data_IF_579676538418
#
_entry.id   IF_579676538418
#
_cell.length_a   1.000
_cell.length_b   1.000
_cell.length_c   1.000
_cell.angle_alpha   90.00
_cell.angle_beta   90.00
_cell.angle_gamma   90.00
#
_symmetry.space_group_name_H-M   'P 1'
#
loop_
_entity.id
_entity.type
_entity.pdbx_description
1 polymer ?
#
# COMPACT_ATOMS: atom_id res chain seq x y z
N UNK A 1 -96.10 -5.01 18.28
CA UNK A 1 -95.92 -4.37 16.60
C UNK A 1 -94.30 -2.70 17.27
N UNK A 2 -93.70 -3.33 15.96
CA UNK A 2 -92.46 -2.47 15.51
C UNK A 2 -91.95 -2.11 16.45
N UNK A 3 -90.18 -1.96 16.81
CA UNK A 3 -89.17 -1.76 16.35
C UNK A 3 -88.32 -0.57 17.08
N UNK A 4 -86.96 -0.31 17.17
CA UNK A 4 -86.43 0.03 17.54
C UNK A 4 -85.23 0.33 18.35
N UNK A 5 -84.09 -0.07 19.02
CA UNK A 5 -82.93 -0.18 18.27
C UNK A 5 -82.03 1.29 19.51
N UNK A 6 -81.33 0.17 19.89
CA UNK A 6 -80.31 1.03 20.96
C UNK A 6 -78.83 1.18 20.39
N UNK A 7 -78.26 2.61 20.07
CA UNK A 7 -76.90 2.23 19.78
C UNK A 7 -76.57 3.36 20.50
N UNK A 8 -75.28 2.95 21.76
CA UNK A 8 -74.07 3.72 22.12
C UNK A 8 -73.06 3.05 21.79
N UNK A 9 -72.81 4.54 20.81
CA UNK A 9 -71.72 4.81 20.49
C UNK A 9 -70.94 6.15 20.76
N UNK A 10 -69.83 6.53 20.97
CA UNK A 10 -68.34 6.14 21.24
C UNK A 10 -67.63 7.55 21.30
N UNK A 11 -66.79 7.68 22.16
CA UNK A 11 -65.44 8.37 22.51
C UNK A 11 -64.25 7.65 22.98
N UNK A 12 -63.57 6.54 21.85
CA UNK A 12 -62.22 6.34 22.28
C UNK A 12 -61.89 7.38 22.06
N UNK A 13 -60.80 7.94 22.61
CA UNK A 13 -59.86 8.36 22.72
C UNK A 13 -58.50 7.13 22.30
N UNK A 14 -58.22 7.46 21.41
CA UNK A 14 -56.82 6.66 20.69
C UNK A 14 -55.81 7.54 21.19
N UNK A 15 -55.29 7.19 22.38
CA UNK A 15 -54.12 7.31 22.98
C UNK A 15 -52.93 6.45 22.28
N UNK A 16 -52.10 7.30 21.27
CA UNK A 16 -51.16 7.07 20.67
C UNK A 16 -50.39 6.74 21.87
N UNK A 17 -50.18 5.48 22.05
CA UNK A 17 -49.10 5.04 22.60
C UNK A 17 -47.86 4.81 21.72
N UNK A 18 -47.01 5.99 21.74
CA UNK A 18 -45.80 5.48 21.19
C UNK A 18 -44.49 4.51 22.10
N UNK A 19 -44.66 3.50 21.64
CA UNK A 19 -44.07 2.41 21.86
C UNK A 19 -42.48 3.00 21.37
N UNK A 20 -41.51 3.42 22.23
CA UNK A 20 -39.98 3.38 21.99
C UNK A 20 -39.14 2.34 22.38
N UNK A 21 -39.17 1.87 21.03
CA UNK A 21 -38.00 0.97 21.18
C UNK A 21 -36.49 1.57 21.40
N UNK A 22 -36.18 1.34 22.74
CA UNK A 22 -34.76 1.95 23.00
C UNK A 22 -33.88 0.74 22.47
N UNK A 23 -33.83 0.81 20.96
CA UNK A 23 -32.37 0.17 20.61
C UNK A 23 -31.52 0.23 21.27
N UNK A 24 -30.73 -0.44 21.85
CA UNK A 24 -29.17 -0.31 22.69
C UNK A 24 -28.99 -0.31 21.28
N UNK A 25 -27.84 0.71 20.90
CA UNK A 25 -26.86 1.07 20.04
C UNK A 25 -25.86 0.48 20.64
N UNK A 26 -25.72 -0.45 20.01
CA UNK A 26 -24.15 -1.15 20.44
C UNK A 26 -22.73 -0.34 19.48
N UNK A 27 -22.35 0.12 20.29
CA UNK A 27 -21.59 1.67 19.78
C UNK A 27 -20.42 1.21 19.35
N UNK A 28 -20.45 -0.03 18.17
CA UNK A 28 -19.33 -0.89 17.68
C UNK A 28 -19.64 -0.05 16.58
N UNK A 29 -18.73 0.77 15.76
CA UNK A 29 -19.36 1.33 14.52
C UNK A 29 -18.25 0.63 13.62
N UNK A 30 -19.01 -0.73 12.64
CA UNK A 30 -18.34 -1.46 11.85
C UNK A 30 -17.21 -0.45 11.16
N UNK A 31 -15.80 -1.42 11.07
CA UNK A 31 -14.70 -0.96 10.41
C UNK A 31 -14.96 -0.67 8.94
N UNK A 32 -14.45 0.47 8.32
CA UNK A 32 -14.22 0.77 6.97
C UNK A 32 -13.77 -0.40 6.13
N UNK A 33 -13.78 -0.93 5.03
CA UNK A 33 -13.29 -1.90 3.94
C UNK A 33 -11.68 -0.64 4.19
N UNK A 34 -11.49 0.16 3.89
CA UNK A 34 -10.86 0.65 4.09
C UNK A 34 -9.58 0.51 5.06
N UNK A 35 -10.15 1.01 6.40
CA UNK A 35 -9.17 -0.17 7.79
C UNK A 35 -9.17 -0.73 8.22
N UNK A 36 -10.11 -1.78 7.72
CA UNK A 36 -10.03 -3.52 7.23
C UNK A 36 -8.58 -3.42 6.45
N UNK A 37 -8.04 -3.37 5.15
CA UNK A 37 -7.51 -3.10 4.73
C UNK A 37 -5.70 -2.54 4.76
N UNK A 38 -5.90 -2.13 5.54
CA UNK A 38 -5.28 -1.08 6.68
C UNK A 38 -4.76 -1.89 7.63
N UNK A 39 -5.46 -2.50 8.48
CA UNK A 39 -5.14 -3.72 9.15
C UNK A 39 -4.50 -4.78 8.80
N UNK A 40 -5.28 -5.10 8.01
CA UNK A 40 -4.69 -6.50 7.50
C UNK A 40 -3.04 -6.10 6.50
N UNK A 41 -2.62 -4.50 6.49
CA UNK A 41 -1.43 -4.89 5.42
C UNK A 41 -0.81 -4.16 6.94
N UNK A 42 -0.61 -4.01 7.73
CA UNK A 42 -0.03 -3.52 9.15
C UNK A 42 0.10 -4.80 10.16
N UNK A 43 -1.00 -6.33 9.94
CA UNK A 43 -0.66 -7.37 10.55
C UNK A 43 0.53 -8.03 10.06
N UNK A 44 0.65 -8.07 8.66
CA UNK A 44 2.27 -8.56 8.25
C UNK A 44 3.23 -7.42 7.61
N UNK A 45 4.08 -7.89 8.54
CA UNK A 45 5.34 -6.62 8.81
C UNK A 45 6.47 -7.18 7.18
N UNK A 46 6.97 -6.59 6.76
CA UNK A 46 8.14 -6.62 5.54
C UNK A 46 9.41 -6.19 6.27
N UNK A 47 10.21 -6.59 5.48
CA UNK A 47 11.67 -6.04 6.63
C UNK A 47 12.02 -4.82 5.64
N UNK A 48 11.00 -4.44 4.86
CA UNK A 48 11.39 -3.09 3.87
C UNK A 48 10.32 -1.94 5.19
N UNK A 49 9.88 -2.20 6.07
CA UNK A 49 9.09 -1.30 6.93
C UNK A 49 10.16 -0.59 7.90
N UNK A 50 11.34 -1.26 8.27
CA UNK A 50 12.21 -0.94 9.27
C UNK A 50 13.35 0.20 8.81
N UNK A 51 12.90 0.50 7.45
CA UNK A 51 13.72 1.31 6.67
C UNK A 51 13.00 2.87 7.05
N UNK A 52 13.98 4.06 6.42
CA UNK A 52 13.00 4.92 6.77
C UNK A 52 12.04 5.34 5.93
N UNK A 53 11.14 6.39 6.18
CA UNK A 53 9.78 6.53 5.58
C UNK A 53 9.82 7.68 4.69
N UNK A 54 11.14 8.34 4.77
CA UNK A 54 11.46 9.67 4.20
C UNK A 54 13.31 9.34 3.09
N UNK A 55 13.23 9.85 2.72
CA UNK A 55 14.47 10.19 1.68
C UNK A 55 14.65 11.57 0.92
N UNK A 56 13.91 12.65 1.93
CA UNK A 56 14.22 13.64 1.02
C UNK A 56 16.05 14.07 1.08
N UNK A 57 16.71 13.82 0.97
CA UNK A 57 18.29 14.80 1.21
C UNK A 57 18.64 13.70 -0.23
N UNK A 58 17.92 12.50 -1.11
CA UNK A 58 18.18 11.73 -1.90
C UNK A 58 17.32 12.86 -3.41
N UNK A 59 15.88 13.15 -2.85
CA UNK A 59 15.31 13.18 -3.91
C UNK A 59 15.22 14.60 -3.79
N UNK A 60 15.86 15.28 -3.05
CA UNK A 60 16.21 17.30 -3.63
C UNK A 60 16.98 17.01 -5.08
N UNK A 61 17.67 15.84 -5.53
CA UNK A 61 18.56 15.89 -6.71
C UNK A 61 17.58 15.66 -7.80
N UNK A 62 16.48 15.15 -7.34
CA UNK A 62 16.02 14.30 -8.58
C UNK A 62 15.13 15.44 -9.38
N UNK A 63 14.60 14.96 -11.13
CA UNK A 63 13.76 15.74 -11.62
C UNK A 63 12.87 16.35 -11.17
N UNK A 64 12.07 17.76 -11.59
CA UNK A 64 10.68 17.57 -11.01
C UNK A 64 9.88 17.25 -11.15
N UNK A 65 9.57 16.00 -12.18
CA UNK A 65 8.60 15.36 -12.18
C UNK A 65 8.43 14.20 -11.53
N UNK A 66 9.90 13.79 -11.57
CA UNK A 66 10.10 12.55 -9.89
C UNK A 66 9.98 12.70 -9.03
N UNK A 67 10.07 14.23 -8.53
CA UNK A 67 9.66 14.62 -7.03
C UNK A 67 8.39 14.44 -6.86
N UNK A 68 7.42 14.85 -8.04
CA UNK A 68 6.05 14.48 -7.76
C UNK A 68 4.99 13.09 -7.27
N UNK A 69 5.78 12.60 -7.91
CA UNK A 69 5.97 10.90 -7.63
C UNK A 69 6.56 10.82 -6.28
N UNK A 70 7.27 11.11 -5.87
CA UNK A 70 7.99 10.99 -4.43
C UNK A 70 6.87 11.42 -3.61
N UNK A 71 6.60 13.12 -3.76
CA UNK A 71 5.30 13.34 -3.01
C UNK A 71 3.77 12.47 -2.99
N UNK A 72 3.42 11.86 -3.68
CA UNK A 72 2.36 11.10 -4.16
C UNK A 72 2.54 9.79 -3.03
N UNK A 73 3.53 9.47 -2.59
CA UNK A 73 4.04 8.07 -2.45
C UNK A 73 3.79 8.24 -0.77
N UNK A 74 4.27 9.15 -0.46
CA UNK A 74 3.90 10.01 1.23
C UNK A 74 2.66 10.16 1.39
N UNK A 75 2.02 11.19 0.07
CA UNK A 75 0.46 11.22 0.67
C UNK A 75 -0.17 9.78 0.32
N UNK A 76 -0.40 9.21 -0.91
CA UNK A 76 -1.04 8.02 -1.00
C UNK A 76 -1.07 6.80 -0.37
N UNK A 77 0.58 6.15 -0.47
CA UNK A 77 0.43 4.68 -0.19
C UNK A 77 0.73 4.41 1.64
N UNK A 78 1.49 5.95 2.12
CA UNK A 78 1.05 6.02 3.91
C UNK A 78 -0.16 5.38 4.34
N UNK A 79 -1.25 5.79 3.92
CA UNK A 79 -2.56 5.65 4.16
C UNK A 79 -3.10 4.12 4.75
N UNK A 80 -2.26 3.25 4.44
CA UNK A 80 -2.46 2.10 4.43
C UNK A 80 -1.24 1.81 5.38
N UNK A 81 0.01 1.50 5.05
CA UNK A 81 0.93 1.16 5.73
C UNK A 81 2.33 2.15 6.00
N UNK A 82 3.26 1.97 5.92
CA UNK A 82 4.43 2.89 6.18
C UNK A 82 4.90 2.99 4.64
N UNK A 83 5.27 4.36 4.38
CA UNK A 83 5.98 4.65 3.32
C UNK A 83 7.49 4.08 3.35
N UNK A 84 7.49 3.57 4.36
CA UNK A 84 9.05 2.79 4.05
C UNK A 84 9.12 1.38 3.34
N UNK A 85 7.54 0.76 2.99
CA UNK A 85 7.48 -0.50 2.38
C UNK A 85 7.86 -0.50 1.03
N UNK A 86 7.32 0.38 0.04
CA UNK A 86 7.90 0.84 -1.55
C UNK A 86 9.63 1.51 -1.32
N UNK A 87 9.90 2.40 -0.49
CA UNK A 87 10.99 2.79 -0.79
C UNK A 87 11.82 2.05 -0.34
N UNK A 88 11.86 1.35 0.72
CA UNK A 88 13.08 0.14 0.95
C UNK A 88 13.11 -1.36 0.38
N UNK A 89 11.79 -1.31 -0.40
CA UNK A 89 11.96 -2.82 -1.33
C UNK A 89 13.03 -3.22 -2.09
N UNK A 90 13.40 -4.65 -2.03
CA UNK A 90 14.04 -4.84 -2.83
C UNK A 90 14.13 -5.15 -4.19
N UNK A 91 12.64 -4.61 -4.58
CA UNK A 91 12.37 -4.64 -6.15
C UNK A 91 12.94 -3.36 -6.67
N UNK A 92 13.81 -3.83 -8.18
CA UNK A 92 14.43 -3.21 -9.13
C UNK A 92 13.66 -3.49 -10.35
N UNK A 93 13.54 -1.86 -11.14
CA UNK A 93 13.10 -2.06 -12.66
C UNK A 93 13.84 -1.38 -13.60
N UNK A 94 13.95 -1.50 -14.50
CA UNK A 94 15.12 -0.78 -15.18
C UNK A 94 14.33 0.18 -15.98
N UNK A 95 15.28 1.39 -16.13
CA UNK A 95 14.24 2.05 -17.14
C UNK A 95 13.85 2.12 -18.83
N UNK A 96 12.89 1.88 -18.97
CA UNK A 96 12.53 2.33 -20.74
C UNK A 96 11.21 2.44 -20.68
N UNK A 97 10.76 3.33 -21.94
CA UNK A 97 9.79 4.10 -22.36
C UNK A 97 8.46 2.98 -23.10
N UNK A 98 8.86 1.27 -23.08
CA UNK A 98 7.75 0.37 -23.74
C UNK A 98 8.53 -1.05 -22.45
N UNK A 99 7.53 -1.88 -22.53
CA UNK A 99 7.85 -3.05 -21.94
C UNK A 99 9.26 -3.66 -22.88
N UNK A 100 9.46 -3.47 -24.16
CA UNK A 100 10.42 -4.30 -24.74
C UNK A 100 11.40 -3.98 -24.22
N UNK A 101 11.81 -1.81 -24.25
CA UNK A 101 12.86 -1.56 -23.64
C UNK A 101 13.58 -1.65 -22.75
N UNK A 102 12.43 -2.05 -21.40
CA UNK A 102 12.60 -2.35 -20.02
C UNK A 102 13.21 -4.02 -20.02
N UNK A 103 13.08 -4.13 -20.89
CA UNK A 103 13.77 -6.02 -20.83
C UNK A 103 14.55 -6.23 -21.77
N UNK A 104 14.72 -4.95 -22.75
CA UNK A 104 16.41 -4.93 -23.26
C UNK A 104 17.43 -4.73 -22.34
N UNK A 105 16.79 -3.28 -22.00
CA UNK A 105 17.97 -2.54 -20.53
C UNK A 105 18.08 -3.92 -19.62
N UNK A 106 16.89 -4.43 -18.72
CA UNK A 106 17.39 -5.65 -18.06
C UNK A 106 18.41 -6.90 -18.45
N UNK A 107 18.08 -7.13 -19.85
CA UNK A 107 19.29 -8.17 -20.05
C UNK A 107 20.43 -7.65 -20.45
N UNK A 108 20.76 -6.03 -20.87
CA UNK A 108 22.10 -5.41 -20.55
C UNK A 108 22.33 -5.13 -18.85
N UNK A 109 21.78 -5.03 -18.43
CA UNK A 109 22.51 -4.58 -16.51
C UNK A 109 22.47 -6.41 -16.34
N UNK A 110 22.10 -7.64 -16.23
CA UNK A 110 22.38 -8.60 -16.20
C UNK A 110 23.85 -9.24 -16.66
N UNK A 111 23.94 -9.02 -18.45
CA UNK A 111 25.68 -8.66 -18.49
C UNK A 111 26.77 -7.86 -17.78
N UNK A 112 25.94 -6.58 -17.30
CA UNK A 112 27.26 -6.25 -17.31
C UNK A 112 27.59 -5.95 -15.78
N UNK A 113 26.43 -6.30 -14.63
CA UNK A 113 26.23 -6.42 -13.67
C UNK A 113 25.66 -8.07 -12.97
N UNK A 114 25.85 -8.87 -13.15
CA UNK A 114 25.48 -10.30 -13.10
C UNK A 114 25.62 -9.88 -11.28
N UNK A 115 26.33 -9.52 -10.73
CA UNK A 115 26.32 -9.64 -9.25
C UNK A 115 25.23 -9.07 -8.46
N UNK A 116 24.44 -8.24 -9.32
CA UNK A 116 22.90 -7.76 -8.66
C UNK A 116 22.28 -8.81 -8.52
N UNK A 117 22.19 -9.97 -9.25
CA UNK A 117 21.30 -10.80 -9.49
C UNK A 117 21.30 -12.07 -8.45
N UNK A 118 22.68 -11.34 -8.00
CA UNK A 118 23.12 -13.55 -6.86
C UNK A 118 22.27 -13.12 -5.68
N UNK A 119 21.00 -12.21 -4.78
CA UNK A 119 20.40 -11.90 -3.97
C UNK A 119 19.79 -11.20 -4.22
N UNK A 120 18.09 -12.34 -4.67
CA UNK A 120 17.09 -11.35 -4.88
C UNK A 120 16.27 -11.02 -3.81
N UNK A 121 17.04 -10.91 -2.33
CA UNK A 121 16.19 -10.18 -1.00
C UNK A 121 16.91 -8.84 -1.06
N UNK A 122 18.38 -8.45 -1.60
CA UNK A 122 18.76 -7.27 -1.56
C UNK A 122 18.50 -6.81 -2.73
N UNK A 123 18.18 -7.46 -4.31
CA UNK A 123 17.97 -6.50 -5.40
C UNK A 123 17.15 -8.08 -6.20
N UNK A 124 15.66 -7.43 -6.19
CA UNK A 124 15.07 -8.94 -6.83
C UNK A 124 14.41 -7.53 -8.31
N UNK A 125 15.33 -7.75 -9.36
CA UNK A 125 15.73 -7.17 -10.59
C UNK A 125 14.68 -8.12 -11.71
N UNK A 126 13.01 -6.98 -11.90
CA UNK A 126 12.39 -7.75 -12.94
C UNK A 126 11.53 -6.33 -13.77
N UNK A 127 11.54 -7.08 -15.18
CA UNK A 127 10.74 -5.78 -15.87
C UNK A 127 8.92 -5.53 -15.11
N UNK A 128 8.61 -4.64 -15.30
CA UNK A 128 7.46 -4.40 -14.46
C UNK A 128 6.91 -4.57 -13.46
N UNK A 129 7.87 -4.63 -12.33
CA UNK A 129 7.91 -5.30 -10.85
C UNK A 129 6.76 -4.19 -10.21
N UNK A 130 7.13 -2.66 -10.58
CA UNK A 130 7.11 -1.62 -9.79
C UNK A 130 5.74 -1.40 -10.78
N UNK A 131 5.52 -1.73 -11.56
CA UNK A 131 3.93 -1.34 -12.31
C UNK A 131 3.10 -2.39 -11.66
N UNK A 132 3.57 -3.46 -11.67
CA UNK A 132 2.42 -4.61 -11.03
C UNK A 132 1.97 -3.97 -9.69
N UNK A 133 3.32 -3.94 -9.29
CA UNK A 133 2.95 -3.73 -7.72
C UNK A 133 1.94 -2.54 -7.46
N UNK A 134 2.20 -1.11 -8.48
CA UNK A 134 1.32 -0.14 -7.89
C UNK A 134 -0.19 -0.61 -8.40
N UNK A 135 -0.15 -0.95 -9.25
CA UNK A 135 -1.66 -1.67 -9.64
C UNK A 135 -2.22 -2.07 -8.82
N UNK A 136 -1.52 -2.83 -8.22
CA UNK A 136 -2.04 -4.30 -7.14
C UNK A 136 -2.53 -3.24 -5.67
N UNK A 137 -2.14 -2.35 -5.36
CA UNK A 137 -2.25 -1.55 -4.41
C UNK A 137 -3.27 -0.47 -5.01
N UNK A 138 -3.62 0.28 -5.93
CA UNK A 138 -4.16 0.83 -6.78
C UNK A 138 -5.95 0.14 -6.32
N UNK A 139 -5.52 -1.47 -6.73
CA UNK A 139 -6.99 -2.20 -6.61
C UNK A 139 -7.39 -1.99 -4.94
N UNK A 140 -6.67 -2.18 -3.96
CA UNK A 140 -7.31 -2.62 -2.61
C UNK A 140 -8.25 -1.19 -2.42
N UNK A 141 -9.72 -1.87 -1.57
CA UNK A 141 -10.24 -0.97 -0.97
C UNK A 141 -9.92 0.27 0.04
N UNK A 142 -10.83 1.28 -0.48
CA UNK A 142 -9.99 2.57 0.04
C UNK A 142 -8.58 3.15 -0.30
N UNK A 143 -7.96 2.52 -1.11
CA UNK A 143 -6.90 3.61 -1.93
C UNK A 143 -7.33 4.08 -3.21
N UNK A 144 -6.98 5.45 -2.61
CA UNK A 144 -8.08 6.40 -3.41
C UNK A 144 -6.33 6.88 -4.58
N UNK A 145 -5.94 6.19 -5.49
CA UNK A 145 -4.76 6.73 -6.03
C UNK A 145 -5.29 6.16 -7.60
N UNK A 146 -5.23 8.08 -8.31
CA UNK A 146 -6.02 8.13 -9.98
C UNK A 146 -4.89 6.69 -10.34
N UNK A 147 -5.30 6.79 -12.17
CA UNK A 147 -4.34 6.57 -13.34
C UNK A 147 -3.02 7.12 -13.51
N UNK A 148 -3.15 8.46 -13.22
CA UNK A 148 -2.42 9.46 -13.40
C UNK A 148 -1.42 9.80 -12.27
N UNK A 149 -1.90 9.51 -10.97
CA UNK A 149 -0.88 9.29 -9.85
C UNK A 149 -0.12 8.37 -9.23
N UNK A 150 -1.14 6.91 -9.96
CA UNK A 150 -0.39 5.60 -10.09
C UNK A 150 1.04 5.74 -11.60
N UNK A 151 0.55 6.10 -12.42
CA UNK A 151 2.04 6.38 -13.41
C UNK A 151 3.18 7.25 -12.83
N UNK A 152 2.65 8.91 -12.14
CA UNK A 152 3.74 9.10 -11.62
C UNK A 152 4.73 8.39 -10.33
N UNK A 153 3.75 8.01 -9.32
CA UNK A 153 4.14 7.33 -8.49
C UNK A 153 5.32 6.00 -9.01
N UNK A 154 4.52 5.19 -10.12
CA UNK A 154 5.83 3.76 -11.10
C UNK A 154 6.79 5.02 -11.30
N UNK A 155 6.72 6.30 -12.23
CA UNK A 155 7.65 6.67 -12.50
C UNK A 155 9.12 7.22 -11.69
N UNK A 156 8.56 7.20 -10.22
CA UNK A 156 9.36 7.89 -9.23
C UNK A 156 10.24 6.35 -8.84
N UNK A 157 9.51 5.44 -8.29
CA UNK A 157 10.20 4.09 -7.82
C UNK A 157 10.78 3.42 -8.93
N UNK A 158 10.76 3.36 -10.37
CA UNK A 158 11.68 2.94 -11.27
C UNK A 158 12.70 4.49 -11.21
N UNK A 159 12.72 5.52 -11.45
CA UNK A 159 13.87 6.31 -10.85
C UNK A 159 14.65 6.00 -10.13
N UNK A 160 14.17 6.09 -8.71
CA UNK A 160 14.65 5.90 -7.43
C UNK A 160 15.83 4.60 -7.54
N UNK A 161 14.61 2.78 -7.72
CA UNK A 161 15.22 1.66 -8.09
C UNK A 161 16.66 2.29 -8.98
N UNK A 162 16.65 3.15 -9.95
CA UNK A 162 18.01 2.84 -10.50
C UNK A 162 19.26 3.93 -9.91
N UNK A 163 18.76 5.09 -9.49
CA UNK A 163 19.36 5.83 -8.80
C UNK A 163 20.13 5.06 -7.28
N UNK A 164 19.51 5.35 -6.35
CA UNK A 164 20.21 4.21 -5.22
C UNK A 164 20.59 3.01 -5.46
N UNK A 165 19.50 2.16 -5.82
CA UNK A 165 20.03 0.33 -5.80
C UNK A 165 20.57 -0.12 -6.70
N UNK A 166 20.76 0.99 -7.96
CA UNK A 166 21.72 0.40 -9.38
C UNK A 166 22.97 0.78 -8.90
N UNK A 167 23.17 2.48 -9.50
CA UNK A 167 24.05 3.12 -9.35
C UNK A 167 24.66 3.17 -7.67
N UNK A 168 23.85 3.30 -6.50
CA UNK A 168 24.04 3.17 -5.53
C UNK A 168 24.29 2.07 -4.74
N UNK A 169 24.52 1.08 -5.85
CA UNK A 169 24.60 -0.90 -5.45
C UNK A 169 25.43 -0.90 -3.95
N UNK A 170 26.58 -0.30 -3.72
CA UNK A 170 27.25 -0.93 -2.64
C UNK A 170 26.27 -0.17 -1.34
N UNK A 171 26.01 1.02 -1.34
CA UNK A 171 25.00 1.53 -0.15
C UNK A 171 23.71 0.82 0.04
N UNK A 172 23.50 0.70 -0.88
CA UNK A 172 21.63 0.00 -0.88
C UNK A 172 22.33 -1.50 -0.84
N UNK A 173 23.24 -2.31 -1.17
CA UNK A 173 23.41 -3.76 0.06
C UNK A 173 23.26 -3.28 1.09
N UNK A 174 24.20 -2.72 1.81
CA UNK A 174 24.43 -2.55 3.31
C UNK A 174 23.36 -1.77 4.16
N UNK A 175 22.48 -1.29 3.68
CA UNK A 175 21.38 -0.68 3.96
C UNK A 175 19.97 -1.85 3.74
N UNK A 176 20.14 -2.56 2.88
CA UNK A 176 19.26 -3.81 2.66
C UNK A 176 19.98 -4.91 3.55
N UNK A 177 20.59 -5.25 3.75
CA UNK A 177 21.29 -6.42 4.65
C UNK A 177 21.04 -6.06 6.16
N UNK A 178 20.77 -4.74 6.85
CA UNK A 178 20.86 -4.25 7.93
C UNK A 178 19.16 -4.28 8.06
N UNK A 179 18.36 -3.90 6.96
CA UNK A 179 16.81 -4.17 7.20
C UNK A 179 16.56 -5.93 7.41
N UNK A 180 17.33 -6.34 6.63
CA UNK A 180 17.20 -8.27 6.81
C UNK A 180 17.50 -8.20 8.32
N UNK A 181 18.71 -8.18 8.98
CA UNK A 181 19.15 -8.18 10.29
C UNK A 181 18.09 -7.72 11.34
N UNK A 182 17.68 -6.69 11.05
CA UNK A 182 16.42 -5.52 11.90
C UNK A 182 15.40 -6.48 12.12
N UNK A 183 14.79 -6.95 10.64
CA UNK A 183 13.66 -7.58 11.01
C UNK A 183 13.94 -9.39 11.46
N UNK A 184 15.12 -9.52 11.17
CA UNK A 184 14.88 -11.15 11.61
C UNK A 184 14.93 -11.48 13.51
N UNK A 185 15.72 -10.09 13.82
CA UNK A 185 15.61 -10.21 15.16
C UNK A 185 14.60 -9.84 16.13
N UNK A 186 13.70 -8.97 15.01
CA UNK A 186 12.56 -8.47 16.09
C UNK A 186 11.40 -9.28 14.83
N UNK A 187 11.84 -9.76 14.21
CA UNK A 187 10.37 -10.91 13.58
C UNK A 187 10.77 -12.15 13.02
N UNK A 188 11.61 -12.72 14.17
CA UNK A 188 12.06 -13.92 13.30
C UNK A 188 10.97 -15.34 12.99
N UNK A 189 9.76 -15.21 13.71
CA UNK A 189 8.74 -16.01 12.69
C UNK A 189 8.63 -15.53 11.27
N UNK A 190 8.02 -14.38 11.17
CA UNK A 190 7.68 -14.02 10.05
C UNK A 190 8.77 -13.73 9.16
N UNK A 191 10.28 -13.38 9.35
CA UNK A 191 11.36 -13.33 8.82
C UNK A 191 11.72 -14.85 8.06
N UNK A 192 10.94 -15.70 9.09
CA UNK A 192 11.58 -17.75 8.21
C UNK A 192 9.54 -17.69 7.36
N UNK A 193 8.83 -17.25 7.47
CA UNK A 193 7.79 -17.30 6.70
C UNK A 193 8.03 -16.71 4.86
N UNK A 194 8.72 -15.67 5.24
CA UNK A 194 9.28 -14.89 4.04
C UNK A 194 10.76 -15.36 3.10
N UNK A 195 11.70 -15.61 4.02
CA UNK A 195 12.98 -15.72 3.43
C UNK A 195 13.78 -16.99 3.53
N UNK A 196 13.03 -18.35 4.15
CA UNK A 196 13.77 -19.83 4.33
C UNK A 196 12.64 -20.63 3.48
#
# INVERSE_FOLDING_TARGET
MKKGIAILMGMFLVGSFMLVVSGKADGSAKKSAAELEKEKAMKDPYANDFGPEKIDDVVKGYPAQVRDGYKLVAAKCAKCHPSSRPLNSQFVETEGKSPAERGANLAKLKKEHPELFKDKYVWQIESGIWERYVKRMMAKPGCEISREEGKKIWQFLVYDSNQRKIKGAGAWKANRQKLLDDFKANNPKRYAELYK
#
